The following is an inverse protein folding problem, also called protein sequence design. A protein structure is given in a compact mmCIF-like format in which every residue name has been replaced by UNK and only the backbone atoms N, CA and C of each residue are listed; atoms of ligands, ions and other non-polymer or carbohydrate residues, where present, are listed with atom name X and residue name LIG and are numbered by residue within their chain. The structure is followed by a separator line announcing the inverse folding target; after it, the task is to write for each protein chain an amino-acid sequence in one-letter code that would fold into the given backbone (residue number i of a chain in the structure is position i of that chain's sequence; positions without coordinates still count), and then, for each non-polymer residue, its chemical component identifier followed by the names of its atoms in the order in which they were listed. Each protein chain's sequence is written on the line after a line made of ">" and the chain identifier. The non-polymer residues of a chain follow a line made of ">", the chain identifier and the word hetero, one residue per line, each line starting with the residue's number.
data_IF_857018242631
#
_entry.id   IF_857018242631
#
_cell.length_a   1.000
_cell.length_b   1.000
_cell.length_c   1.000
_cell.angle_alpha   90.00
_cell.angle_beta   90.00
_cell.angle_gamma   90.00
#
_symmetry.space_group_name_H-M   'P 1'
#
loop_
_entity.id
_entity.type
_entity.pdbx_description
1 polymer ?
#
# COMPACT_ATOMS: atom_id res chain seq x y z
N UNK A 1 19.12 -15.91 6.83
CA UNK A 1 18.21 -16.11 7.60
C UNK A 1 17.72 -14.68 6.71
N UNK A 2 18.31 -13.55 6.55
CA UNK A 2 17.46 -12.94 5.51
C UNK A 2 16.99 -12.76 4.84
N UNK A 3 17.98 -14.02 4.04
CA UNK A 3 17.59 -14.20 2.59
C UNK A 3 16.40 -14.87 2.55
N UNK A 4 15.71 -15.63 3.38
CA UNK A 4 14.37 -16.35 3.00
C UNK A 4 13.26 -15.04 2.79
N UNK A 5 13.87 -13.69 3.31
CA UNK A 5 12.83 -12.76 2.76
C UNK A 5 13.34 -11.85 1.59
N UNK A 6 14.41 -12.40 1.19
CA UNK A 6 14.41 -11.82 -0.16
C UNK A 6 13.72 -12.15 -1.24
N UNK A 7 13.11 -11.40 -2.08
CA UNK A 7 12.23 -11.71 -3.19
C UNK A 7 13.12 -11.20 -4.68
N UNK A 8 13.45 -12.16 -4.98
CA UNK A 8 14.18 -11.70 -6.75
C UNK A 8 13.31 -10.70 -7.15
N UNK A 9 11.87 -11.11 -7.37
CA UNK A 9 11.42 -10.29 -8.22
C UNK A 9 11.15 -8.97 -7.79
N UNK A 10 11.24 -8.12 -6.75
CA UNK A 10 11.08 -7.16 -6.22
C UNK A 10 12.31 -6.16 -6.29
N UNK A 11 12.30 -4.67 -6.21
CA UNK A 11 13.33 -3.86 -6.23
C UNK A 11 13.90 -4.22 -5.08
N UNK A 12 15.70 -3.75 -4.72
CA UNK A 12 16.18 -3.61 -3.40
C UNK A 12 15.17 -2.45 -2.09
N UNK A 13 14.70 -1.69 -3.15
CA UNK A 13 13.64 -0.56 -1.95
C UNK A 13 12.29 -1.87 -1.71
N UNK A 14 12.03 -2.03 -2.59
CA UNK A 14 10.66 -2.93 -2.51
C UNK A 14 10.78 -4.07 -1.54
N UNK A 15 11.76 -4.41 -1.28
CA UNK A 15 12.52 -6.20 -0.89
C UNK A 15 12.34 -5.46 0.76
N UNK A 16 13.11 -4.17 0.84
CA UNK A 16 13.42 -3.28 2.30
C UNK A 16 12.25 -3.17 3.00
N UNK A 17 11.04 -2.54 1.98
CA UNK A 17 10.11 -2.65 2.83
C UNK A 17 8.73 -3.82 3.12
N UNK A 18 8.50 -3.83 1.87
CA UNK A 18 7.80 -5.37 2.43
C UNK A 18 8.15 -6.36 3.00
N UNK A 19 9.22 -6.85 2.44
CA UNK A 19 9.94 -8.25 3.11
C UNK A 19 10.64 -8.04 4.29
N UNK A 20 11.16 -6.84 4.51
CA UNK A 20 12.37 -6.62 5.75
C UNK A 20 11.18 -5.69 6.82
N UNK A 21 10.24 -5.47 6.96
CA UNK A 21 9.58 -4.53 7.80
C UNK A 21 9.86 -3.19 7.39
N UNK A 22 10.98 -2.36 6.59
CA UNK A 22 11.04 -1.27 6.54
C UNK A 22 9.85 -0.29 6.13
N UNK A 23 10.82 1.49 6.00
CA UNK A 23 9.26 2.12 5.83
C UNK A 23 10.36 3.42 5.00
N UNK A 24 9.27 3.72 4.08
CA UNK A 24 9.63 4.26 2.76
C UNK A 24 9.94 5.67 3.25
N UNK A 25 10.37 6.58 2.76
CA UNK A 25 11.01 8.31 3.49
C UNK A 25 9.35 9.08 2.80
N UNK A 26 9.15 9.76 3.84
CA UNK A 26 7.78 10.80 3.99
C UNK A 26 8.29 11.45 2.20
N UNK A 27 6.73 11.21 1.46
CA UNK A 27 7.00 11.74 0.18
C UNK A 27 7.16 11.21 -0.64
N UNK A 28 8.24 10.52 -1.01
CA UNK A 28 8.94 9.70 -1.80
C UNK A 28 7.70 9.02 -2.78
N UNK A 29 6.98 8.91 -2.67
CA UNK A 29 6.26 7.80 -3.47
C UNK A 29 5.27 8.97 -4.34
N UNK A 30 5.32 8.48 -5.60
CA UNK A 30 4.15 9.33 -6.18
C UNK A 30 2.67 8.94 -6.05
N UNK A 31 2.55 8.07 -5.55
CA UNK A 31 1.16 7.73 -5.14
C UNK A 31 0.15 8.55 -3.90
N UNK A 32 1.36 9.37 -3.64
CA UNK A 32 0.74 10.19 -2.78
C UNK A 32 -0.58 11.20 -3.17
N UNK A 33 0.20 11.27 -4.15
CA UNK A 33 -0.71 12.42 -5.23
C UNK A 33 -1.59 11.77 -6.28
N UNK A 34 -1.82 10.54 -6.38
CA UNK A 34 -2.83 9.66 -7.07
C UNK A 34 -4.20 10.08 -7.11
N UNK A 35 -4.69 10.43 -7.54
CA UNK A 35 -6.39 10.79 -7.55
C UNK A 35 -7.40 10.47 -8.48
N UNK A 36 -6.69 9.57 -9.54
CA UNK A 36 -7.80 8.84 -10.45
C UNK A 36 -8.27 7.60 -9.73
N UNK A 37 -9.38 7.50 -10.37
CA UNK A 37 -10.52 6.39 -9.88
C UNK A 37 -9.43 4.55 -10.70
N UNK A 38 -9.39 3.92 -9.61
CA UNK A 38 -8.54 2.75 -9.45
C UNK A 38 -8.71 1.77 -8.36
N UNK A 39 -7.54 1.05 -8.50
CA UNK A 39 -7.22 0.12 -7.33
C UNK A 39 -5.70 0.07 -7.17
N UNK A 40 -5.53 -0.58 -5.83
CA UNK A 40 -4.36 -0.24 -5.40
C UNK A 40 -3.91 -1.71 -4.84
N UNK A 41 -2.98 -2.32 -5.18
CA UNK A 41 -2.66 -4.10 -5.16
C UNK A 41 -1.54 -4.34 -4.69
N UNK A 42 -1.16 -5.41 -3.94
CA UNK A 42 0.07 -5.42 -3.61
C UNK A 42 0.93 -5.98 -4.23
N UNK A 43 2.49 -5.07 -4.42
CA UNK A 43 3.60 -5.50 -5.35
C UNK A 43 3.98 -6.52 -5.16
N UNK A 44 3.47 -7.60 -4.01
CA UNK A 44 4.14 -9.03 -3.75
C UNK A 44 3.53 -9.68 -4.80
N UNK A 45 2.28 -9.57 -4.74
CA UNK A 45 1.09 -11.04 -4.88
C UNK A 45 -0.04 -10.41 -5.97
N UNK A 46 0.10 -9.07 -6.16
CA UNK A 46 -1.30 -8.59 -6.67
C UNK A 46 -2.48 -8.44 -5.95
N UNK A 47 -2.72 -9.12 -4.67
CA UNK A 47 -4.04 -8.82 -3.50
C UNK A 47 -4.32 -7.39 -4.32
N UNK A 48 -5.75 -7.47 -4.37
CA UNK A 48 -6.51 -6.28 -4.33
C UNK A 48 -6.46 -5.32 -3.03
N UNK A 49 -6.04 -4.35 -2.61
CA UNK A 49 -6.24 -3.84 -1.29
C UNK A 49 -6.75 -2.76 -0.89
N UNK A 50 -6.73 -1.91 -1.69
CA UNK A 50 -7.94 -0.63 -1.48
C UNK A 50 -8.49 -0.39 -3.01
N UNK A 51 -9.71 0.46 -2.67
CA UNK A 51 -9.90 1.11 -4.05
C UNK A 51 -9.52 2.47 -3.98
N UNK A 52 -9.61 3.39 -4.79
CA UNK A 52 -9.39 4.61 -5.22
C UNK A 52 -10.14 5.49 -4.21
N UNK A 53 -11.30 5.03 -4.00
CA UNK A 53 -12.58 5.93 -3.35
C UNK A 53 -12.20 5.26 -1.63
N UNK A 54 -11.20 4.73 -1.16
CA UNK A 54 -10.58 4.68 0.00
C UNK A 54 -9.88 5.50 0.54
N UNK A 55 -9.17 6.28 -0.63
CA UNK A 55 -8.00 6.73 -0.51
C UNK A 55 -8.15 8.73 -0.18
N UNK A 56 -7.04 9.39 0.36
CA UNK A 56 -7.77 10.39 1.33
C UNK A 56 -6.42 11.53 1.38
N UNK A 57 -6.21 12.54 1.69
CA UNK A 57 -5.26 13.47 1.57
C UNK A 57 -4.74 13.62 3.09
N UNK A 58 -3.84 12.76 3.96
CA UNK A 58 -3.76 12.95 5.15
C UNK A 58 -2.81 13.74 5.51
N UNK A 59 -1.67 14.38 4.46
CA UNK A 59 -0.65 15.19 5.01
C UNK A 59 0.45 14.95 5.59
N UNK A 60 0.45 12.92 5.85
CA UNK A 60 1.38 12.58 6.19
C UNK A 60 2.90 12.32 5.44
N UNK A 61 2.69 12.22 4.08
CA UNK A 61 3.37 12.05 3.32
C UNK A 61 3.62 10.32 2.91
N UNK A 62 2.76 9.83 3.12
CA UNK A 62 2.43 8.25 2.59
C UNK A 62 1.33 8.33 2.06
N UNK A 63 0.97 7.81 0.98
CA UNK A 63 -0.46 7.20 0.69
C UNK A 63 -1.84 6.84 1.96
N UNK A 64 -2.85 7.32 1.93
CA UNK A 64 -3.59 7.40 3.44
C UNK A 64 -4.86 6.76 2.38
N UNK A 65 -5.32 5.47 3.39
CA UNK A 65 -7.30 5.08 3.27
C UNK A 65 -7.04 5.01 4.35
N UNK A 66 -8.87 5.06 4.50
CA UNK A 66 -9.55 5.20 5.38
C UNK A 66 -10.48 3.70 6.01
N UNK A 67 -9.98 2.96 4.84
CA UNK A 67 -10.18 1.46 5.05
C UNK A 67 -9.64 0.47 3.68
N UNK A 68 -9.62 -0.52 4.11
CA UNK A 68 -9.14 -1.65 2.94
C UNK A 68 -10.24 -2.39 2.35
N UNK A 69 -9.65 -3.11 1.40
CA UNK A 69 -10.76 -4.26 1.15
C UNK A 69 -10.69 -5.62 2.36
N UNK A 70 -12.61 -6.00 2.84
CA UNK A 70 -12.46 -6.93 3.88
C UNK A 70 -11.04 -8.04 3.77
N UNK A 71 -10.71 -9.01 4.70
CA UNK A 71 -9.90 -9.66 4.44
C UNK A 71 -8.29 -9.58 4.40
N UNK A 72 -8.15 -8.95 3.84
CA UNK A 72 -7.00 -8.71 3.14
C UNK A 72 -5.87 -8.71 3.78
N UNK A 73 -5.64 -7.78 4.76
CA UNK A 73 -4.63 -7.54 5.74
C UNK A 73 -4.85 -8.60 7.15
N UNK A 74 -3.40 -8.80 7.90
CA UNK A 74 -3.19 -9.33 9.12
C UNK A 74 -3.02 -8.20 9.80
N UNK A 75 -3.09 -8.07 11.30
CA UNK A 75 -2.52 -6.99 11.95
C UNK A 75 -1.88 -7.42 13.28
N UNK A 76 -1.05 -6.85 13.70
CA UNK A 76 -0.36 -6.86 15.05
C UNK A 76 0.23 -5.89 15.22
N UNK A 77 0.94 -5.76 17.03
CA UNK A 77 1.36 -4.73 17.14
C UNK A 77 2.95 -4.55 17.09
N UNK A 78 3.18 -3.19 16.98
CA UNK A 78 4.68 -3.32 16.57
C UNK A 78 5.37 -2.27 17.91
N UNK A 79 6.35 -2.60 18.38
CA UNK A 79 6.40 -1.42 19.79
C UNK A 79 7.60 -0.95 19.68
N UNK A 80 8.53 -1.52 18.04
CA UNK A 80 10.04 -0.48 17.89
C UNK A 80 10.10 0.46 18.09
N UNK A 81 8.76 1.61 18.27
CA UNK A 81 9.73 2.70 18.65
C UNK A 81 9.08 3.51 20.01
N UNK A 82 9.23 2.37 21.09
CA UNK A 82 8.49 3.03 22.47
C UNK A 82 7.46 2.93 23.16
N UNK A 83 6.41 2.57 21.88
CA UNK A 83 5.22 2.40 22.19
C UNK A 83 4.31 1.96 21.28
N UNK A 84 3.24 1.36 21.42
CA UNK A 84 2.40 0.41 20.89
C UNK A 84 1.63 1.07 19.89
N UNK A 85 1.83 0.87 18.35
CA UNK A 85 1.63 0.85 17.08
C UNK A 85 0.87 -0.69 16.55
N UNK A 86 -0.13 -0.45 15.43
CA UNK A 86 -0.87 -1.10 14.57
C UNK A 86 -0.22 -1.85 13.54
N UNK A 87 0.13 -2.46 13.23
CA UNK A 87 0.87 -2.62 11.42
C UNK A 87 0.28 -3.74 11.01
N UNK A 88 0.10 -3.77 9.81
CA UNK A 88 -0.54 -4.45 8.56
C UNK A 88 0.13 -5.16 7.49
N UNK A 89 -0.10 -6.30 7.70
CA UNK A 89 0.23 -7.10 6.22
C UNK A 89 -0.23 -7.86 5.72
N UNK A 90 0.22 -7.65 4.05
CA UNK A 90 -0.47 -8.93 3.06
C UNK A 90 -0.96 -9.99 3.49
N UNK A 91 -2.18 -10.68 3.68
CA UNK A 91 -2.30 -11.63 4.14
C UNK A 91 -2.28 -13.00 3.45
N UNK A 92 -2.28 -12.81 1.96
CA UNK A 92 -1.69 -13.65 1.09
C UNK A 92 -0.38 -13.85 0.84
N UNK A 93 0.76 -12.63 0.82
CA UNK A 93 2.22 -13.00 0.84
C UNK A 93 2.77 -12.92 2.00
N UNK A 94 1.65 -11.99 2.96
CA UNK A 94 3.08 -11.68 4.18
C UNK A 94 3.81 -10.73 4.28
N UNK A 95 4.14 -9.93 3.20
CA UNK A 95 4.49 -8.66 2.87
C UNK A 95 3.68 -7.32 4.09
N UNK A 96 4.64 -6.55 4.36
CA UNK A 96 4.61 -5.60 5.41
C UNK A 96 4.27 -4.01 4.50
N UNK A 97 2.54 -3.24 4.82
CA UNK A 97 2.90 -2.54 4.28
C UNK A 97 2.49 -1.22 4.25
N UNK A 98 2.08 -1.05 6.28
CA UNK A 98 2.19 0.06 7.24
C UNK A 98 1.32 -0.45 8.31
N UNK A 99 1.16 0.83 8.92
CA UNK A 99 0.33 0.97 10.28
C UNK A 99 -0.64 1.31 10.07
N UNK A 100 -1.44 1.60 10.91
CA UNK A 100 -3.09 1.83 11.01
C UNK A 100 -3.00 2.58 12.34
N UNK A 101 -3.68 3.97 12.14
CA UNK A 101 -4.31 4.84 13.11
C UNK A 101 -5.27 5.12 13.47
N UNK A 102 -5.82 5.81 14.79
CA UNK A 102 -7.49 5.80 14.49
C UNK A 102 -7.62 7.97 14.50
N UNK A 103 -6.98 8.59 13.84
CA UNK A 103 -6.63 9.40 13.21
C UNK A 103 -7.37 10.09 11.97
N UNK A 104 -7.81 8.66 11.18
CA UNK A 104 -8.54 8.67 10.33
C UNK A 104 -10.11 9.81 9.94
N UNK A 105 -10.65 9.87 8.84
CA UNK A 105 -12.05 10.17 8.82
C UNK A 105 -12.86 9.15 8.82
N UNK A 106 -14.33 9.65 8.82
CA UNK A 106 -15.33 9.17 8.84
C UNK A 106 -15.63 8.38 7.87
N UNK A 107 -16.05 7.07 7.65
CA UNK A 107 -16.94 6.45 8.40
C UNK A 107 -16.23 5.32 10.04
N UNK A 108 -15.22 5.27 9.27
CA UNK A 108 -14.17 4.32 10.17
C UNK A 108 -13.34 5.35 11.41
N UNK A 109 -12.65 6.24 11.27
CA UNK A 109 -12.07 7.16 11.86
C UNK A 109 -10.37 6.72 11.68
N UNK A 110 -10.27 5.38 10.81
CA UNK A 110 -8.93 4.63 10.56
C UNK A 110 -8.03 5.49 9.25
N UNK A 111 -6.87 5.59 9.67
CA UNK A 111 -6.13 5.62 8.60
C UNK A 111 -4.73 4.90 8.81
N UNK A 112 -5.16 4.33 7.46
CA UNK A 112 -3.70 3.07 7.07
C UNK A 112 -2.99 4.23 6.30
N UNK A 113 -1.93 3.71 6.39
CA UNK A 113 -0.83 4.97 6.55
C UNK A 113 0.12 3.92 5.49
N UNK A 114 0.41 3.35 4.08
CA UNK A 114 0.97 2.67 3.34
C UNK A 114 1.87 2.94 3.01
N UNK A 115 2.87 2.20 2.71
CA UNK A 115 4.42 2.59 2.13
C UNK A 115 3.68 2.25 0.43
N UNK A 116 4.30 3.23 -0.15
CA UNK A 116 3.68 3.41 -1.30
C UNK A 116 4.57 2.54 -2.63
N UNK A 117 5.72 2.29 -2.00
CA UNK A 117 6.31 1.22 -2.89
C UNK A 117 5.67 -0.25 -2.79
N UNK A 118 5.16 -0.28 -1.85
CA UNK A 118 4.75 -1.90 -1.96
C UNK A 118 2.98 -1.87 -2.28
N UNK A 119 2.98 -0.72 -2.94
CA UNK A 119 1.52 -0.81 -4.35
C UNK A 119 1.84 -0.90 -5.59
N UNK A 120 0.82 -1.23 -6.12
CA UNK A 120 0.57 -1.22 -7.68
C UNK A 120 -0.97 -0.70 -7.99
N UNK A 121 -0.84 0.87 -8.46
CA UNK A 121 -2.27 1.80 -8.87
C UNK A 121 -2.54 1.15 -10.20
N UNK A 122 -3.90 0.35 -10.67
CA UNK A 122 -4.26 -0.24 -11.78
C UNK A 122 -5.39 1.11 -11.90
N UNK A 123 -5.49 1.88 -12.90
CA UNK A 123 -7.04 3.09 -13.10
C UNK A 123 -7.87 2.45 -13.85
N UNK A 124 -8.85 2.71 -13.48
CA UNK A 124 -10.05 2.35 -14.14
C UNK A 124 -10.20 2.24 -15.22
N UNK A 125 -9.83 3.98 -15.80
CA UNK A 125 -9.82 4.14 -17.15
C UNK A 125 -9.29 3.16 -18.19
N UNK A 126 -8.04 2.31 -17.93
CA UNK A 126 -7.63 1.68 -18.37
C UNK A 126 -8.14 0.45 -19.29
N UNK A 127 -9.25 0.30 -18.68
CA UNK A 127 -9.86 -0.80 -19.05
C UNK A 127 -10.90 -0.44 -20.04
N UNK A 128 -11.42 0.64 -19.83
CA UNK A 128 -12.37 1.13 -20.98
C UNK A 128 -11.56 1.88 -22.34
N UNK A 129 -10.50 1.73 -22.11
CA UNK A 129 -9.34 2.20 -23.49
C UNK A 129 -9.02 0.87 -24.19
N UNK A 130 -10.00 0.38 -25.51
CA UNK A 130 -9.76 -1.08 -25.87
C UNK A 130 -8.98 -0.89 -26.83
N UNK A 131 -8.23 0.00 -27.37
CA UNK A 131 -6.80 -0.03 -28.41
C UNK A 131 -5.90 -0.22 -27.44
N UNK A 132 -5.07 -1.91 -28.09
CA UNK A 132 -3.97 -2.02 -27.16
C UNK A 132 -3.28 -0.96 -27.22
N UNK A 133 -2.86 -0.35 -28.09
CA UNK A 133 -1.58 0.62 -28.34
C UNK A 133 -1.97 1.67 -26.72
N UNK A 134 -3.57 1.91 -26.83
CA UNK A 134 -3.19 2.89 -25.24
C UNK A 134 -3.09 1.91 -24.06
N UNK A 135 -2.85 1.10 -24.30
CA UNK A 135 -2.91 0.70 -22.75
C UNK A 135 -1.72 1.07 -21.81
N UNK A 136 -0.83 1.12 -23.14
CA UNK A 136 1.22 1.59 -22.75
C UNK A 136 1.26 2.91 -21.77
N UNK A 137 0.18 3.81 -22.35
CA UNK A 137 0.20 4.94 -21.63
C UNK A 137 0.08 5.28 -20.02
N UNK A 138 -0.63 4.17 -19.51
CA UNK A 138 -0.53 4.29 -18.01
C UNK A 138 0.49 3.13 -17.37
N UNK A 139 1.61 2.96 -17.95
CA UNK A 139 2.98 2.62 -17.14
C UNK A 139 3.86 3.56 -16.60
#
# INVERSE_FOLDING_TARGET
>A
MKNKNWDPNLTPEQNYVLRQEGTEAAGSSILNKEKREGSYHCIGCGTKLFESSFKYESGSGWPSFFKSIPGVFEEKVDINIGYPRTEYHCKACGGHHGHIFDDGPQPTGKRYCNNGVCLVFKPKSWKVIHSPNKCFEYN
#
